data_IF_620422657633
#
_entry.id   IF_620422657633
#
_cell.length_a   1.000
_cell.length_b   1.000
_cell.length_c   1.000
_cell.angle_alpha   90.00
_cell.angle_beta   90.00
_cell.angle_gamma   90.00
#
_symmetry.space_group_name_H-M   'P 1'
#
loop_
_entity.id
_entity.type
_entity.pdbx_description
1 polymer ?
#
# COMPACT_ATOMS: atom_id res chain seq x y z
N UNK A 1 12.34 45.53 27.32
CA UNK A 1 13.15 44.76 27.03
C UNK A 1 12.43 43.58 26.49
N UNK A 2 12.19 43.37 24.83
CA UNK A 2 11.64 42.44 23.89
C UNK A 2 12.60 42.34 22.61
N UNK A 3 13.84 42.16 22.45
CA UNK A 3 14.93 42.12 21.75
C UNK A 3 15.90 40.95 21.48
N UNK A 4 15.64 39.79 22.12
CA UNK A 4 16.41 38.76 22.80
C UNK A 4 15.83 37.15 22.63
N UNK A 5 15.02 37.45 21.68
CA UNK A 5 13.81 35.40 21.64
C UNK A 5 14.28 35.05 20.15
N UNK A 6 15.23 35.78 19.23
CA UNK A 6 14.69 34.92 17.92
C UNK A 6 16.28 34.99 16.78
N UNK A 7 17.22 34.52 17.76
CA UNK A 7 18.91 34.10 17.26
C UNK A 7 19.29 32.35 17.36
N UNK A 8 18.66 31.65 17.59
CA UNK A 8 18.72 30.24 17.34
C UNK A 8 17.76 29.07 15.93
N UNK A 9 17.83 30.38 15.07
CA UNK A 9 17.23 29.01 13.91
C UNK A 9 17.49 29.90 12.82
N UNK A 10 18.91 30.78 12.90
CA UNK A 10 19.60 31.10 11.33
C UNK A 10 20.47 29.07 11.20
N UNK A 11 21.13 28.41 11.75
CA UNK A 11 21.93 27.73 11.52
C UNK A 11 21.25 26.32 10.78
N UNK A 12 20.19 26.02 11.68
CA UNK A 12 19.16 25.27 11.31
C UNK A 12 18.82 25.33 9.58
N UNK A 13 18.40 26.73 9.33
CA UNK A 13 17.57 27.07 8.14
C UNK A 13 18.90 27.26 6.91
N UNK A 14 20.34 26.96 7.45
CA UNK A 14 21.74 27.52 6.88
C UNK A 14 22.25 25.83 6.79
N UNK A 15 22.08 25.01 7.14
CA UNK A 15 22.05 23.56 7.36
C UNK A 15 21.33 22.76 6.21
N UNK A 16 19.91 23.52 6.56
CA UNK A 16 18.07 23.12 5.65
C UNK A 16 18.99 23.47 4.20
N UNK A 17 19.12 24.24 4.00
CA UNK A 17 19.54 25.14 2.68
C UNK A 17 20.98 24.47 1.74
N UNK A 18 21.86 24.06 2.52
CA UNK A 18 22.85 23.81 2.40
C UNK A 18 22.45 21.99 1.67
N UNK A 19 22.28 21.44 2.36
CA UNK A 19 21.55 20.01 2.27
C UNK A 19 20.88 20.07 0.84
N UNK A 20 19.76 20.86 0.57
CA UNK A 20 18.83 21.44 -0.09
C UNK A 20 19.85 21.54 -1.51
N UNK A 21 20.60 22.42 -1.79
CA UNK A 21 21.44 22.55 -2.59
C UNK A 21 22.40 21.47 -3.03
N UNK A 22 22.88 20.34 -2.16
CA UNK A 22 23.60 19.60 -2.12
C UNK A 22 22.54 18.36 -3.00
N UNK A 23 21.36 18.42 -2.66
CA UNK A 23 20.32 17.19 -3.25
C UNK A 23 20.30 17.69 -4.38
N UNK A 24 20.19 19.42 -5.00
CA UNK A 24 19.85 19.87 -6.13
C UNK A 24 21.09 20.01 -7.09
N UNK A 25 22.09 19.73 -7.13
CA UNK A 25 23.33 19.50 -7.25
C UNK A 25 23.16 18.09 -7.58
N UNK A 26 23.43 17.33 -6.92
CA UNK A 26 23.22 15.80 -7.18
C UNK A 26 21.98 15.51 -8.61
N UNK A 27 20.93 16.37 -8.25
CA UNK A 27 20.22 16.12 -9.09
C UNK A 27 19.99 16.71 -10.66
N UNK A 28 21.34 17.66 -10.61
CA UNK A 28 21.49 18.52 -12.03
C UNK A 28 22.71 17.34 -12.79
N UNK A 29 23.55 17.10 -11.72
CA UNK A 29 24.79 15.87 -12.59
C UNK A 29 24.37 14.96 -12.97
N UNK A 30 23.21 14.65 -12.20
CA UNK A 30 22.73 12.83 -12.80
C UNK A 30 21.72 13.30 -14.05
N UNK A 31 21.07 14.60 -13.99
CA UNK A 31 20.48 14.81 -15.12
C UNK A 31 21.48 14.98 -16.76
N UNK A 32 23.11 15.54 -16.01
CA UNK A 32 23.78 16.01 -17.29
C UNK A 32 24.12 14.36 -17.82
N UNK A 33 24.61 13.52 -17.08
CA UNK A 33 25.29 12.28 -17.23
C UNK A 33 24.21 10.94 -17.70
N UNK A 34 22.74 11.47 -17.90
CA UNK A 34 21.86 10.79 -18.60
C UNK A 34 22.18 11.23 -20.19
N UNK A 35 22.45 12.33 -20.40
CA UNK A 35 22.87 12.61 -21.88
C UNK A 35 24.07 12.45 -22.59
N UNK A 36 24.98 11.97 -21.90
CA UNK A 36 26.23 11.49 -22.95
C UNK A 36 26.95 10.24 -22.24
N UNK A 37 27.06 9.05 -22.50
CA UNK A 37 27.65 8.30 -21.86
C UNK A 37 28.77 7.67 -22.36
N UNK A 38 30.12 8.61 -22.49
CA UNK A 38 31.62 8.35 -22.73
C UNK A 38 32.29 8.73 -22.36
N UNK A 39 33.07 8.51 -21.14
CA UNK A 39 34.41 8.12 -21.04
C UNK A 39 34.88 7.35 -19.41
N UNK A 40 35.59 6.39 -19.23
CA UNK A 40 36.16 5.97 -18.30
C UNK A 40 37.10 6.46 -17.80
N UNK A 41 37.47 6.04 -15.88
CA UNK A 41 38.50 6.78 -14.66
C UNK A 41 38.27 7.70 -14.01
N UNK A 42 38.21 7.38 -12.82
CA UNK A 42 39.38 7.27 -11.73
C UNK A 42 39.03 6.55 -10.01
N UNK A 43 39.48 5.86 -10.22
CA UNK A 43 39.13 5.07 -8.60
C UNK A 43 40.01 5.37 -7.40
N UNK A 44 39.47 6.49 -6.03
CA UNK A 44 40.23 6.16 -5.16
C UNK A 44 40.07 4.61 -4.48
N UNK A 45 41.39 4.54 -3.54
CA UNK A 45 41.19 3.07 -3.04
C UNK A 45 41.02 2.86 -1.78
N UNK A 46 39.61 2.33 -1.39
CA UNK A 46 39.16 2.44 0.16
C UNK A 46 38.06 1.31 0.07
N UNK A 47 38.33 0.24 0.30
CA UNK A 47 37.48 -0.93 1.01
C UNK A 47 36.53 -1.70 -0.30
N UNK A 48 36.91 -2.19 -1.25
CA UNK A 48 35.89 -3.33 -1.86
C UNK A 48 35.52 -4.95 -0.92
N UNK A 49 35.20 -4.75 -0.39
CA UNK A 49 34.17 -6.20 -0.10
C UNK A 49 32.65 -6.30 -0.40
N UNK A 50 31.91 -6.80 -1.06
CA UNK A 50 30.55 -6.90 -0.81
C UNK A 50 29.62 -6.07 -0.82
N UNK A 51 28.47 -6.31 -1.75
CA UNK A 51 26.85 -6.10 -1.42
C UNK A 51 26.37 -6.76 -0.22
N UNK A 52 25.53 -5.60 0.39
CA UNK A 52 24.83 -6.19 1.05
C UNK A 52 23.48 -5.16 0.55
N UNK A 53 22.65 -6.06 0.06
CA UNK A 53 21.10 -5.46 0.25
C UNK A 53 20.90 -4.09 1.30
N UNK A 54 21.00 -3.32 0.47
CA UNK A 54 21.14 -1.89 1.29
C UNK A 54 19.12 -1.33 1.65
N UNK A 55 18.64 -2.00 2.82
CA UNK A 55 17.74 -2.17 3.35
C UNK A 55 17.38 -0.76 3.32
N UNK A 56 18.15 0.26 3.53
CA UNK A 56 18.21 1.47 3.29
C UNK A 56 17.00 2.26 2.25
N UNK A 57 18.27 1.64 1.20
CA UNK A 57 17.75 3.02 -0.16
C UNK A 57 16.39 2.03 -0.70
N UNK A 58 16.09 0.62 -0.19
CA UNK A 58 14.56 -0.10 -0.67
C UNK A 58 13.63 0.75 0.47
N UNK A 59 13.92 0.79 1.61
CA UNK A 59 12.69 1.49 2.66
C UNK A 59 12.22 2.70 1.87
N UNK A 60 13.63 3.90 1.49
CA UNK A 60 13.46 4.75 1.16
C UNK A 60 12.80 5.30 -0.40
N UNK A 61 12.72 3.64 -1.12
CA UNK A 61 12.17 3.41 -2.82
C UNK A 61 10.69 3.31 -2.27
N UNK A 62 10.50 2.47 -1.51
CA UNK A 62 9.00 2.05 -1.07
C UNK A 62 8.34 3.29 -0.49
N UNK A 63 8.59 4.08 0.46
CA UNK A 63 8.15 5.18 1.32
C UNK A 63 7.59 6.21 0.23
N UNK A 64 8.50 6.66 -1.25
CA UNK A 64 8.50 7.20 -2.26
C UNK A 64 7.06 6.97 -3.19
N UNK A 65 6.74 5.86 -2.96
CA UNK A 65 5.73 4.77 -3.77
C UNK A 65 4.21 5.34 -2.73
N UNK A 66 4.68 4.81 -1.56
CA UNK A 66 3.90 4.55 -0.18
C UNK A 66 3.24 6.08 -0.25
N UNK A 67 3.93 7.23 -0.37
CA UNK A 67 3.76 8.64 -0.38
C UNK A 67 2.91 9.04 -1.40
N UNK A 68 3.19 8.72 -2.73
CA UNK A 68 2.26 9.28 -3.88
C UNK A 68 1.24 8.57 -4.15
N UNK A 69 0.98 6.92 -3.28
CA UNK A 69 -0.54 6.21 -3.40
C UNK A 69 -1.00 7.14 -2.30
N UNK A 70 -0.72 7.38 -1.30
CA UNK A 70 -1.13 8.08 -0.33
C UNK A 70 -1.61 9.31 -1.06
N UNK A 71 -0.94 10.47 -1.21
CA UNK A 71 -1.44 11.64 -2.18
C UNK A 71 -2.22 11.32 -2.82
N UNK A 72 -2.40 10.24 -4.11
CA UNK A 72 -3.50 9.82 -4.55
C UNK A 72 -4.71 9.63 -4.07
N UNK A 73 -4.98 8.71 -2.68
CA UNK A 73 -5.72 8.68 -2.09
C UNK A 73 -6.11 7.56 -2.27
N UNK A 74 -4.83 6.63 -2.46
CA UNK A 74 -5.51 5.15 -2.67
C UNK A 74 -4.83 4.68 -1.27
N UNK A 75 -5.39 4.78 -0.16
CA UNK A 75 -5.13 4.57 1.15
C UNK A 75 -4.70 3.10 1.51
N UNK A 76 -5.45 2.38 0.97
CA UNK A 76 -5.30 0.83 1.13
C UNK A 76 -4.02 0.38 0.52
N UNK A 77 -3.41 0.50 -0.29
CA UNK A 77 -2.01 0.57 -1.05
C UNK A 77 -1.38 0.75 -0.40
N UNK A 78 -1.46 2.63 0.10
CA UNK A 78 -0.40 3.31 0.44
C UNK A 78 0.09 2.79 2.01
N UNK A 79 -1.25 2.06 2.23
CA UNK A 79 -0.70 1.78 4.22
C UNK A 79 0.05 0.22 3.49
N UNK A 80 0.09 -0.52 2.82
CA UNK A 80 0.87 -1.62 2.35
C UNK A 80 2.30 -1.31 2.36
N UNK A 81 2.52 -0.42 1.54
CA UNK A 81 3.58 0.26 0.83
C UNK A 81 3.84 0.71 2.27
N UNK A 82 3.51 1.35 3.07
CA UNK A 82 4.58 1.98 4.48
C UNK A 82 4.60 0.46 5.52
N UNK A 83 3.74 -0.67 5.40
CA UNK A 83 4.38 -1.61 6.51
C UNK A 83 5.53 -2.34 5.85
N UNK A 84 5.71 -2.26 4.68
CA UNK A 84 6.71 -2.75 3.70
C UNK A 84 8.18 -2.17 3.89
N UNK A 85 7.77 -0.93 3.93
CA UNK A 85 8.77 0.50 4.31
C UNK A 85 9.50 0.54 5.36
N UNK A 86 8.66 0.59 6.59
CA UNK A 86 9.12 0.13 7.77
C UNK A 86 9.83 -0.95 8.14
N UNK A 87 9.57 -2.18 7.57
CA UNK A 87 10.21 -3.58 7.77
C UNK A 87 11.74 -3.38 7.05
N UNK A 88 11.83 -3.08 5.92
CA UNK A 88 13.04 -2.29 5.69
C UNK A 88 13.73 -1.25 6.13
N UNK A 89 13.07 -0.21 6.71
CA UNK A 89 13.63 0.52 7.53
C UNK A 89 14.27 0.05 9.15
N UNK A 90 13.64 -0.71 9.48
CA UNK A 90 13.88 -1.41 10.80
C UNK A 90 14.84 -2.67 10.90
N UNK A 91 15.42 -2.93 9.35
CA UNK A 91 16.25 -4.14 8.65
C UNK A 91 17.58 -3.33 9.15
N UNK A 92 17.25 -1.70 8.40
CA UNK A 92 18.17 -0.63 8.23
C UNK A 92 19.05 -0.03 9.78
N UNK A 93 17.75 -0.03 10.42
CA UNK A 93 17.77 0.68 11.86
C UNK A 93 18.92 -0.65 12.41
N UNK A 94 18.65 -1.85 12.48
CA UNK A 94 19.27 -3.17 13.30
C UNK A 94 20.68 -3.26 12.63
N UNK A 95 21.14 -2.78 11.48
CA UNK A 95 22.44 -3.28 11.01
C UNK A 95 23.15 -2.17 10.59
N UNK A 96 22.33 -0.79 11.00
CA UNK A 96 23.17 0.49 10.96
C UNK A 96 24.65 0.31 12.22
N UNK A 97 25.60 0.35 11.67
CA UNK A 97 26.64 0.77 12.49
C UNK A 97 26.67 2.42 13.21
N UNK A 98 26.52 3.21 12.09
CA UNK A 98 26.32 4.72 12.55
C UNK A 98 25.22 5.12 13.39
N UNK A 99 26.06 5.61 14.79
CA UNK A 99 25.44 5.98 16.23
C UNK A 99 24.61 7.27 15.80
N UNK A 100 25.25 8.22 14.74
CA UNK A 100 24.55 9.52 14.67
C UNK A 100 23.45 9.42 12.74
N UNK A 101 23.57 8.19 12.69
CA UNK A 101 22.42 7.79 11.68
C UNK A 101 21.38 6.85 11.83
N UNK A 102 21.45 6.33 13.01
CA UNK A 102 20.48 5.51 14.23
C UNK A 102 18.74 6.05 14.33
N UNK A 103 19.41 7.83 15.19
CA UNK A 103 18.90 8.71 15.45
C UNK A 103 17.48 8.89 14.22
N UNK A 104 17.99 9.73 13.07
CA UNK A 104 17.44 9.34 11.66
C UNK A 104 16.49 8.46 11.55
N UNK A 105 17.12 7.59 11.11
CA UNK A 105 16.23 6.25 10.42
C UNK A 105 15.03 6.17 11.85
N UNK A 106 15.20 6.13 13.10
CA UNK A 106 14.08 5.89 13.93
C UNK A 106 13.14 7.21 14.29
N UNK A 107 13.84 8.16 13.53
CA UNK A 107 12.92 9.56 13.67
C UNK A 107 11.48 8.92 12.02
N UNK A 108 12.18 8.72 11.21
CA UNK A 108 11.46 8.08 10.18
C UNK A 108 10.61 7.09 10.13
N UNK A 109 11.16 6.35 10.96
CA UNK A 109 10.11 4.86 11.07
C UNK A 109 9.00 5.47 12.48
N UNK A 110 9.01 6.29 13.15
CA UNK A 110 8.02 6.40 14.18
C UNK A 110 7.03 7.55 12.85
N UNK A 111 7.25 8.61 12.13
CA UNK A 111 6.62 9.05 11.31
C UNK A 111 5.88 8.11 10.36
N UNK A 112 6.87 7.45 9.86
CA UNK A 112 5.87 6.72 9.00
C UNK A 112 5.05 5.82 9.31
N UNK A 113 5.55 5.08 10.67
CA UNK A 113 4.16 4.46 11.32
C UNK A 113 3.05 4.97 11.48
N UNK A 114 3.28 5.86 12.58
CA UNK A 114 2.19 7.56 12.70
C UNK A 114 1.13 7.61 11.65
N UNK A 115 1.89 7.52 10.54
CA UNK A 115 1.37 7.54 9.17
C UNK A 115 0.57 6.47 8.90
N UNK A 116 0.93 5.57 8.61
CA UNK A 116 0.48 4.08 8.21
C UNK A 116 -0.74 3.03 9.67
N UNK A 117 -0.52 4.05 10.85
CA UNK A 117 -1.43 3.87 12.08
C UNK A 117 -2.79 4.91 11.54
N UNK A 118 -2.66 5.58 10.98
CA UNK A 118 -3.69 7.04 10.57
C UNK A 118 -4.49 6.05 9.30
N UNK A 119 -3.76 5.75 8.36
CA UNK A 119 -4.35 5.38 7.17
C UNK A 119 -5.01 3.84 7.81
N UNK A 120 -4.60 3.18 8.68
CA UNK A 120 -5.13 1.63 9.40
C UNK A 120 -6.63 2.17 9.63
N UNK A 121 -6.68 3.01 10.48
CA UNK A 121 -7.68 3.61 11.34
C UNK A 121 -8.75 4.27 10.32
N UNK A 122 -8.11 5.11 9.48
CA UNK A 122 -8.93 5.40 8.39
C UNK A 122 -9.39 4.22 7.40
N UNK A 123 -8.88 3.57 7.24
CA UNK A 123 -9.41 2.68 6.12
C UNK A 123 -10.08 1.70 7.03
N UNK A 124 -9.91 0.90 8.42
CA UNK A 124 -11.21 0.55 9.33
C UNK A 124 -12.03 1.69 9.61
N UNK A 125 -12.01 2.85 9.47
CA UNK A 125 -13.17 3.77 10.24
C UNK A 125 -13.64 3.73 9.00
N UNK A 126 -13.59 3.64 7.45
CA UNK A 126 -14.37 3.42 6.52
C UNK A 126 -14.65 2.30 6.29
N UNK A 127 -14.20 0.99 6.75
CA UNK A 127 -14.75 -0.59 6.72
C UNK A 127 -15.46 -0.17 8.31
N UNK A 128 -15.91 0.13 8.84
CA UNK A 128 -16.37 0.40 10.12
C UNK A 128 -17.08 1.67 10.42
N UNK A 129 -17.49 2.67 9.42
CA UNK A 129 -18.38 3.34 8.95
C UNK A 129 -19.88 2.52 8.73
N UNK A 130 -19.52 1.36 8.72
CA UNK A 130 -20.33 0.06 8.50
C UNK A 130 -20.02 -0.67 9.92
N UNK A 131 -19.89 -0.53 11.21
CA UNK A 131 -19.39 -0.91 12.12
C UNK A 131 -19.50 -0.57 13.00
N UNK A 132 -20.82 -0.01 13.75
CA UNK A 132 -20.97 0.12 15.13
C UNK A 132 -20.43 -1.17 15.92
N UNK A 133 -20.27 -0.75 17.05
CA UNK A 133 -20.18 -1.10 18.58
C UNK A 133 -19.08 -2.20 19.37
N UNK A 134 -18.26 -2.18 19.68
CA UNK A 134 -17.69 -2.59 20.71
C UNK A 134 -17.39 -4.35 21.16
N UNK A 135 -16.60 -4.71 21.68
CA UNK A 135 -16.22 -5.62 22.30
C UNK A 135 -16.94 -7.03 22.28
N UNK A 136 -16.18 -8.34 22.85
CA UNK A 136 -14.62 -8.35 22.30
C UNK A 136 -14.79 -10.38 21.87
N UNK A 137 -14.23 -10.80 21.09
CA UNK A 137 -14.42 -12.10 20.47
C UNK A 137 -15.30 -12.86 19.77
N UNK A 138 -15.66 -13.02 18.28
CA UNK A 138 -16.56 -13.35 17.90
C UNK A 138 -16.47 -15.24 17.63
N UNK A 139 -16.79 -15.77 18.20
CA UNK A 139 -17.18 -17.14 17.26
C UNK A 139 -18.66 -16.83 16.18
N UNK A 140 -17.84 -16.08 15.12
CA UNK A 140 -18.40 -15.86 13.79
C UNK A 140 -19.38 -16.69 13.45
N UNK A 141 -20.69 -16.43 13.41
CA UNK A 141 -21.88 -17.38 12.81
C UNK A 141 -21.92 -17.35 11.41
N UNK A 142 -22.22 -18.51 10.59
CA UNK A 142 -22.25 -18.51 9.29
C UNK A 142 -22.93 -17.78 8.21
N UNK A 143 -24.29 -17.39 9.27
CA UNK A 143 -24.88 -15.35 9.31
C UNK A 143 -23.72 -14.44 8.53
N UNK A 144 -22.38 -14.54 9.89
CA UNK A 144 -21.85 -12.97 9.25
C UNK A 144 -20.68 -13.24 7.78
N UNK A 145 -20.60 -14.14 8.04
CA UNK A 145 -19.81 -14.41 6.42
C UNK A 145 -20.91 -14.10 5.87
N UNK A 146 -22.33 -14.99 5.45
CA UNK A 146 -23.22 -14.52 4.41
C UNK A 146 -23.55 -13.19 4.33
N UNK A 147 -23.67 -12.22 5.79
CA UNK A 147 -24.22 -10.87 5.27
C UNK A 147 -23.16 -10.05 4.84
N UNK A 148 -21.72 -10.28 4.81
CA UNK A 148 -20.61 -9.43 4.55
C UNK A 148 -20.60 -10.10 2.61
N UNK A 149 -20.42 -11.46 2.05
CA UNK A 149 -21.04 -11.99 1.26
C UNK A 149 -21.92 -11.13 -0.08
N UNK A 150 -23.36 -11.18 0.82
CA UNK A 150 -24.65 -10.06 0.30
C UNK A 150 -24.12 -8.63 -0.34
N UNK A 151 -23.24 -8.07 0.96
CA UNK A 151 -22.61 -6.38 0.88
C UNK A 151 -21.98 -6.64 -0.85
N UNK A 152 -20.71 -7.48 -0.97
CA UNK A 152 -19.87 -7.36 -1.97
C UNK A 152 -20.44 -7.85 -3.11
N UNK A 153 -21.25 -8.46 -3.30
CA UNK A 153 -22.37 -9.36 -4.64
C UNK A 153 -23.18 -7.63 -4.57
N UNK A 154 -24.12 -6.59 -3.27
CA UNK A 154 -24.78 -5.94 -4.55
C UNK A 154 -23.68 -4.79 -5.30
N UNK A 155 -22.38 -4.62 -4.65
CA UNK A 155 -21.96 -3.43 -5.10
C UNK A 155 -20.87 -4.42 -6.86
N UNK A 156 -21.07 -6.00 -6.75
CA UNK A 156 -20.33 -5.91 -8.08
C UNK A 156 -21.63 -5.54 -8.85
N UNK A 157 -22.97 -6.04 -8.53
CA UNK A 157 -24.25 -6.14 -9.28
C UNK A 157 -24.54 -4.83 -9.95
N UNK A 158 -23.97 -3.32 -8.95
CA UNK A 158 -24.03 -1.64 -9.31
C UNK A 158 -22.90 -1.64 -10.13
N UNK A 159 -21.75 -2.23 -10.11
CA UNK A 159 -20.52 -1.83 -10.92
C UNK A 159 -20.98 -2.88 -12.45
N UNK A 160 -21.61 -3.90 -12.59
CA UNK A 160 -22.10 -4.46 -13.69
C UNK A 160 -23.17 -3.88 -14.56
N UNK A 161 -23.92 -3.23 -13.61
CA UNK A 161 -25.24 -2.53 -14.65
C UNK A 161 -24.52 -1.27 -14.86
N UNK A 162 -23.57 -0.88 -14.01
CA UNK A 162 -22.66 0.49 -14.80
C UNK A 162 -21.95 0.30 -16.01
N UNK A 163 -22.09 -0.72 -16.40
CA UNK A 163 -20.82 -1.62 -17.06
C UNK A 163 -19.16 -0.81 -16.68
N UNK A 164 -18.83 -1.22 -15.43
CA UNK A 164 -17.92 -1.23 -14.74
C UNK A 164 -17.16 -2.82 -14.43
N UNK A 165 -17.17 -2.95 -15.65
CA UNK A 165 -17.04 -4.85 -15.97
C UNK A 165 -15.64 -5.25 -15.22
N UNK A 166 -14.34 -4.57 -15.62
CA UNK A 166 -13.61 -4.98 -14.87
C UNK A 166 -13.93 -4.77 -13.38
N UNK A 167 -14.29 -4.02 -12.38
CA UNK A 167 -14.38 -3.99 -11.21
C UNK A 167 -15.53 -5.10 -11.04
N UNK A 168 -16.66 -5.04 -11.93
CA UNK A 168 -17.50 -5.76 -11.61
C UNK A 168 -17.25 -7.26 -11.32
N UNK A 169 -16.27 -7.67 -12.49
CA UNK A 169 -15.59 -8.85 -12.15
C UNK A 169 -15.04 -9.39 -10.80
N UNK A 170 -13.62 -8.46 -10.39
CA UNK A 170 -13.56 -8.69 -9.56
C UNK A 170 -13.97 -8.83 -8.31
N UNK A 171 -15.29 -7.78 -8.30
CA UNK A 171 -16.05 -7.97 -6.79
C UNK A 171 -17.10 -8.65 -7.29
N UNK A 172 -17.19 -9.60 -8.37
CA UNK A 172 -17.94 -11.03 -8.10
C UNK A 172 -17.16 -12.15 -7.52
N UNK A 173 -15.95 -12.17 -8.17
CA UNK A 173 -14.92 -13.20 -7.51
C UNK A 173 -14.09 -12.99 -5.75
N UNK A 174 -14.44 -11.43 -5.22
CA UNK A 174 -14.42 -11.60 -3.52
C UNK A 174 -15.71 -11.91 -3.27
N UNK A 175 -16.97 -11.65 -3.93
CA UNK A 175 -18.09 -12.57 -3.61
C UNK A 175 -18.13 -13.54 -3.24
N UNK A 176 -18.00 -14.28 -4.27
CA UNK A 176 -18.06 -15.75 -4.54
C UNK A 176 -16.93 -16.61 -3.17
N UNK A 177 -16.03 -16.09 -3.00
CA UNK A 177 -14.81 -16.40 -2.18
C UNK A 177 -15.46 -16.44 -0.51
N UNK A 178 -16.40 -14.78 -0.59
CA UNK A 178 -16.66 -15.42 0.78
C UNK A 178 -17.98 -16.20 1.10
N UNK A 179 -18.91 -16.40 -0.03
CA UNK A 179 -19.94 -17.19 -0.12
C UNK A 179 -19.54 -18.66 -0.09
N UNK A 180 -18.39 -18.78 -0.23
CA UNK A 180 -17.66 -20.29 -0.04
C UNK A 180 -17.08 -20.00 1.89
N UNK A 181 -16.71 -19.14 2.35
CA UNK A 181 -16.94 -19.39 3.57
C UNK A 181 -17.73 -19.49 4.15
N UNK A 182 -19.15 -18.50 4.03
CA UNK A 182 -20.40 -19.00 4.63
C UNK A 182 -20.97 -20.01 4.27
N UNK A 183 -21.23 -21.01 3.65
CA UNK A 183 -21.40 -22.04 3.00
C UNK A 183 -20.27 -22.83 3.93
N UNK A 184 -19.06 -23.10 4.26
CA UNK A 184 -18.39 -23.83 5.25
C UNK A 184 -19.04 -23.56 7.03
N UNK A 185 -19.31 -22.46 6.85
CA UNK A 185 -19.38 -22.45 8.80
C UNK A 185 -20.90 -22.38 8.65
N UNK A 186 -21.97 -22.23 7.71
CA UNK A 186 -23.62 -22.75 7.77
C UNK A 186 -23.87 -24.49 8.49
N UNK A 187 -24.70 -24.11 9.16
CA UNK A 187 -25.00 -25.74 9.91
C UNK A 187 -26.58 -25.90 8.92
N UNK A 188 -27.32 -24.96 8.66
CA UNK A 188 -28.72 -25.94 8.27
C UNK A 188 -28.41 -25.99 6.67
N UNK A 189 -29.02 -27.27 6.41
CA UNK A 189 -28.56 -27.49 4.94
C UNK A 189 -29.88 -26.85 3.12
N UNK A 190 -30.80 -26.18 4.29
CA UNK A 190 -31.65 -25.41 3.34
C UNK A 190 -30.88 -24.17 2.95
N UNK A 191 -30.52 -23.46 3.82
CA UNK A 191 -29.41 -22.55 3.90
C UNK A 191 -28.46 -22.86 2.60
N UNK A 192 -27.61 -24.26 3.08
CA UNK A 192 -26.32 -24.18 2.17
C UNK A 192 -26.74 -24.34 1.02
N UNK A 193 -28.03 -24.58 0.57
CA UNK A 193 -28.57 -25.27 -1.30
C UNK A 193 -28.72 -23.42 -1.22
N UNK A 194 -29.33 -22.94 -0.82
CA UNK A 194 -29.15 -21.46 -1.08
C UNK A 194 -28.17 -20.75 -1.96
N UNK A 195 -26.79 -21.19 -0.65
CA UNK A 195 -25.97 -20.50 -0.73
C UNK A 195 -25.17 -21.17 -1.94
N UNK A 196 -24.91 -22.63 -2.35
CA UNK A 196 -24.54 -23.13 -3.57
C UNK A 196 -25.26 -22.29 -4.82
N UNK A 197 -26.49 -22.62 -4.30
CA UNK A 197 -27.14 -21.92 -5.62
C UNK A 197 -26.55 -20.69 -6.06
N UNK A 198 -26.18 -19.55 -5.35
CA UNK A 198 -26.03 -18.23 -5.15
C UNK A 198 -24.36 -18.23 -5.90
N UNK A 199 -23.64 -19.44 -5.23
CA UNK A 199 -22.50 -19.64 -5.81
C UNK A 199 -21.96 -19.69 -7.21
N UNK A 200 -22.92 -20.84 -7.93
CA UNK A 200 -22.65 -20.78 -9.44
C UNK A 200 -23.73 -19.80 -10.26
N UNK A 201 -24.46 -19.18 -9.77
CA UNK A 201 -25.34 -17.88 -10.45
C UNK A 201 -24.12 -17.15 -10.65
N UNK A 202 -23.25 -16.72 -9.77
CA UNK A 202 -21.78 -15.25 -9.43
C UNK A 202 -21.28 -15.56 -10.25
N UNK A 203 -20.67 -17.18 -10.22
CA UNK A 203 -19.88 -17.66 -11.19
C UNK A 203 -19.71 -17.70 -12.37
N UNK A 204 -20.88 -18.13 -13.44
CA UNK A 204 -21.62 -17.87 -14.55
C UNK A 204 -21.35 -16.14 -14.60
N UNK A 205 -21.49 -15.44 -14.15
CA UNK A 205 -21.82 -14.10 -14.60
C UNK A 205 -20.03 -13.56 -14.63
N UNK A 206 -19.37 -14.26 -13.25
CA UNK A 206 -17.81 -13.41 -13.51
C UNK A 206 -17.28 -14.31 -14.76
N UNK A 207 -17.74 -15.18 -15.38
CA UNK A 207 -17.23 -15.92 -16.67
C UNK A 207 -17.66 -15.25 -17.57
N UNK A 208 -18.88 -14.83 -17.67
CA UNK A 208 -19.17 -14.01 -19.21
C UNK A 208 -18.59 -12.50 -19.04
N UNK A 209 -18.37 -11.82 -17.64
CA UNK A 209 -17.33 -10.75 -17.50
C UNK A 209 -16.02 -10.81 -18.02
N UNK A 210 -15.64 -11.42 -17.45
CA UNK A 210 -14.20 -12.19 -18.18
C UNK A 210 -13.94 -12.47 -19.62
N UNK A 211 -14.89 -13.40 -20.13
CA UNK A 211 -14.31 -13.56 -21.31
C UNK A 211 -14.91 -12.25 -22.17
N UNK A 212 -16.10 -11.17 -21.87
CA UNK A 212 -15.95 -9.76 -22.33
C UNK A 212 -14.61 -9.03 -22.17
N UNK A 213 -14.28 -9.02 -21.13
CA UNK A 213 -13.23 -8.42 -20.93
C UNK A 213 -11.55 -8.96 -21.75
N UNK A 214 -12.21 -10.10 -22.08
CA UNK A 214 -10.73 -10.83 -22.83
C UNK A 214 -10.96 -10.33 -24.27
N UNK A 215 -12.79 -10.40 -25.11
CA UNK A 215 -12.64 -10.02 -26.67
C UNK A 215 -12.93 -8.87 -26.33
N UNK A 216 -13.22 -7.85 -25.77
CA UNK A 216 -12.70 -6.15 -26.09
C UNK A 216 -11.90 -5.78 -26.17
N UNK A 217 -11.81 -4.86 -27.52
CA UNK A 217 -10.30 -4.22 -28.13
C UNK A 217 -9.92 -2.83 -27.02
N UNK A 218 -9.99 -3.05 -25.94
CA UNK A 218 -8.74 -2.33 -24.79
C UNK A 218 -8.27 -3.36 -24.22
N UNK A 219 -8.64 -4.72 -23.69
CA UNK A 219 -7.31 -5.66 -23.36
C UNK A 219 -6.11 -5.52 -23.79
N UNK A 220 -5.02 -5.01 -23.33
CA UNK A 220 -3.97 -4.97 -23.85
C UNK A 220 -3.54 -6.67 -24.07
N UNK A 221 -2.89 -7.11 -24.83
CA UNK A 221 -2.68 -8.26 -25.32
C UNK A 221 -1.58 -8.39 -24.71
N UNK A 222 -1.21 -9.76 -23.84
CA UNK A 222 0.17 -10.07 -22.79
C UNK A 222 0.79 -10.34 -24.34
N UNK A 223 2.57 -9.62 -24.44
CA UNK A 223 3.34 -10.40 -24.65
C UNK A 223 4.20 -11.04 -23.84
#
# INVERSE_FOLDING_TARGET
>A
MLALKYEKNSDSRTKIQTKINEYLTRAEVLKDHLSNPSKPQEQEPGSTIAAPTNFLDRGIEIVKRAIDEDQKQNYAEAFTLYQNALDYLGQALKFEKNEQVKPRIKAKINEYLTRAEALKAFLQSHSSAKRDGSTPAPTVSGSDHLARAIEVVKEAVENDQKQNYSEAYELYRNSIDRFMLALKYEKNEQNKEGIRKKITEYTTRAEQLKAYLKDSPGGIPAQ
#
